data_IF_392006892235
#
_entry.id   IF_392006892235
#
_cell.length_a   1.000
_cell.length_b   1.000
_cell.length_c   1.000
_cell.angle_alpha   90.00
_cell.angle_beta   90.00
_cell.angle_gamma   90.00
#
_symmetry.space_group_name_H-M   'P 1'
#
loop_
_entity.id
_entity.type
_entity.pdbx_description
1 polymer ?
#
# COMPACT_ATOMS: atom_id res chain seq x y z
N UNK A 1 -11.43 15.23 -9.98
CA UNK A 1 -9.80 16.18 -9.79
C UNK A 1 -9.90 17.36 -10.64
N UNK A 2 -9.18 17.81 -10.08
CA UNK A 2 -8.95 19.84 -10.36
C UNK A 2 -7.67 20.33 -10.65
N UNK A 3 -7.16 19.60 -12.31
CA UNK A 3 -6.16 19.97 -13.06
C UNK A 3 -6.31 21.44 -13.31
N UNK A 4 -5.41 22.50 -13.54
CA UNK A 4 -5.64 23.50 -14.28
C UNK A 4 -5.96 24.56 -13.30
N UNK A 5 -6.67 24.21 -12.17
CA UNK A 5 -7.09 25.62 -11.49
C UNK A 5 -6.31 25.73 -10.53
N UNK A 6 -6.69 26.73 -9.43
CA UNK A 6 -5.80 27.38 -8.37
C UNK A 6 -5.66 26.50 -7.02
N UNK A 7 -5.09 25.89 -6.79
CA UNK A 7 -4.90 25.17 -5.48
C UNK A 7 -4.22 25.94 -4.39
N UNK A 8 -4.79 26.89 -3.81
CA UNK A 8 -4.36 28.08 -2.70
C UNK A 8 -5.36 27.71 -1.39
N UNK A 9 -4.90 27.69 -0.28
CA UNK A 9 -5.85 27.84 0.78
C UNK A 9 -7.71 27.73 0.61
N UNK A 10 -7.50 29.19 0.64
CA UNK A 10 -8.91 29.74 -0.02
C UNK A 10 -9.94 28.85 -0.82
N UNK A 11 -9.11 28.69 -2.01
CA UNK A 11 -9.91 27.70 -3.14
C UNK A 11 -10.08 26.52 -2.93
N UNK A 12 -8.95 25.85 -1.70
CA UNK A 12 -9.48 24.49 -1.35
C UNK A 12 -10.89 24.27 -0.23
N UNK A 13 -10.80 25.35 0.88
CA UNK A 13 -11.82 25.56 1.89
C UNK A 13 -12.85 25.44 0.83
N UNK A 14 -13.31 26.52 0.03
CA UNK A 14 -14.75 26.71 -1.10
C UNK A 14 -15.24 25.00 -1.65
N UNK A 15 -14.09 24.41 -1.99
CA UNK A 15 -13.78 23.11 -2.95
C UNK A 15 -14.73 22.06 -1.85
N UNK A 16 -14.19 22.25 -0.48
CA UNK A 16 -14.28 21.05 0.17
C UNK A 16 -15.02 21.61 1.43
N UNK A 17 -16.02 22.63 1.50
CA UNK A 17 -16.98 23.07 2.29
C UNK A 17 -16.09 23.07 3.47
N UNK A 18 -15.35 23.68 3.81
CA UNK A 18 -14.24 23.98 4.72
C UNK A 18 -14.76 25.50 5.27
N UNK A 19 -14.86 25.60 6.35
CA UNK A 19 -14.88 27.21 7.07
C UNK A 19 -13.85 27.87 7.08
N UNK A 20 -13.63 29.19 6.64
CA UNK A 20 -12.57 29.67 6.67
C UNK A 20 -12.94 31.22 6.71
N UNK A 21 -13.47 31.25 7.99
CA UNK A 21 -14.50 32.58 8.02
C UNK A 21 -13.64 33.41 9.28
N UNK A 22 -12.91 32.77 10.21
CA UNK A 22 -12.33 33.22 11.25
C UNK A 22 -11.18 33.83 10.73
N UNK A 23 -10.51 33.07 9.56
CA UNK A 23 -9.20 33.46 8.97
C UNK A 23 -9.05 34.54 8.63
N UNK A 24 -8.93 36.00 9.44
CA UNK A 24 -9.03 37.00 9.10
C UNK A 24 -7.98 37.46 9.69
N UNK A 25 -6.70 37.19 10.52
CA UNK A 25 -5.53 37.08 10.56
C UNK A 25 -4.93 35.99 10.27
N UNK A 26 -3.99 36.16 9.25
CA UNK A 26 -3.02 34.79 8.75
C UNK A 26 -2.14 34.38 9.73
N UNK A 27 -2.43 33.17 10.55
CA UNK A 27 -1.71 32.83 11.84
C UNK A 27 -1.66 31.27 11.52
N UNK A 28 -0.53 30.87 11.13
CA UNK A 28 0.46 29.51 11.10
C UNK A 28 -0.46 28.25 11.87
N UNK A 29 -0.77 28.80 12.99
CA UNK A 29 -1.25 27.47 13.81
C UNK A 29 -2.64 27.16 13.16
N UNK A 30 -3.75 29.04 12.37
CA UNK A 30 -4.81 28.70 12.74
C UNK A 30 -4.91 27.60 10.80
N UNK A 31 -3.67 28.50 9.90
CA UNK A 31 -3.82 27.66 8.58
C UNK A 31 -3.42 26.68 8.62
N UNK A 32 -2.80 25.30 10.00
CA UNK A 32 -2.29 24.24 9.93
C UNK A 32 -3.29 23.18 10.27
N UNK A 33 -4.74 24.18 11.00
CA UNK A 33 -5.51 23.49 11.38
C UNK A 33 -6.80 23.23 10.09
N UNK A 34 -6.76 24.17 9.66
CA UNK A 34 -7.61 24.63 8.36
C UNK A 34 -7.06 23.61 7.53
N UNK A 35 -5.91 23.23 6.93
CA UNK A 35 -5.12 22.66 6.06
C UNK A 35 -5.29 20.90 6.26
N UNK A 36 -5.69 21.01 7.89
CA UNK A 36 -5.36 19.36 8.30
C UNK A 36 -6.99 19.17 7.86
N UNK A 37 -8.21 19.60 7.84
CA UNK A 37 -9.55 19.47 7.67
C UNK A 37 -9.44 19.51 6.35
N UNK A 38 -9.28 20.71 5.12
CA UNK A 38 -8.75 20.52 3.67
C UNK A 38 -8.24 18.70 3.85
N UNK A 39 -7.10 18.26 4.05
CA UNK A 39 -6.55 17.70 4.02
C UNK A 39 -6.65 16.17 4.10
N UNK A 40 -7.76 16.02 5.21
CA UNK A 40 -8.68 15.03 5.64
C UNK A 40 -9.79 15.02 4.34
N UNK A 41 -10.42 16.04 4.05
CA UNK A 41 -11.36 16.27 2.87
C UNK A 41 -11.04 15.33 1.78
N UNK A 42 -10.06 15.99 1.31
CA UNK A 42 -9.18 15.67 0.18
C UNK A 42 -8.94 14.04 0.29
N UNK A 43 -8.52 13.62 1.32
CA UNK A 43 -8.06 12.21 1.39
C UNK A 43 -9.42 11.18 1.98
N UNK A 44 -9.89 11.54 2.27
CA UNK A 44 -11.40 10.69 3.28
C UNK A 44 -12.47 10.28 2.90
N UNK A 45 -11.97 10.18 1.59
CA UNK A 45 -13.40 9.68 0.90
C UNK A 45 -13.07 8.42 -0.11
N UNK A 46 -11.47 8.45 0.17
CA UNK A 46 -11.06 6.73 -0.22
C UNK A 46 -11.47 5.66 0.74
N UNK A 47 -11.96 5.07 0.97
CA UNK A 47 -12.61 3.83 1.68
C UNK A 47 -13.57 3.52 1.07
N UNK A 48 -13.85 4.30 -0.85
CA UNK A 48 -14.81 2.76 -1.48
C UNK A 48 -14.03 1.69 -1.84
N UNK A 49 -14.11 0.49 -0.94
CA UNK A 49 -13.02 -0.22 -1.00
C UNK A 49 -13.59 -1.21 -2.46
N UNK A 50 -14.12 -1.13 -3.38
CA UNK A 50 -15.53 -1.24 -4.41
C UNK A 50 -15.93 -0.28 -5.61
N UNK A 51 -14.93 0.59 -5.87
CA UNK A 51 -15.42 1.48 -6.99
C UNK A 51 -14.10 0.70 -8.33
N UNK A 52 -14.53 -0.25 -9.00
CA UNK A 52 -13.95 -0.15 -10.03
C UNK A 52 -14.50 1.14 -10.91
N UNK A 53 -13.78 2.54 -10.98
CA UNK A 53 -13.69 3.54 -11.38
C UNK A 53 -13.03 2.71 -13.10
N UNK A 54 -13.43 2.28 -13.60
CA UNK A 54 -12.83 2.21 -15.58
C UNK A 54 -12.28 3.37 -16.03
N UNK A 55 -11.93 4.78 -15.43
CA UNK A 55 -11.81 5.43 -16.37
C UNK A 55 -11.14 5.84 -17.90
N UNK A 56 -12.39 5.31 -18.84
CA UNK A 56 -11.96 5.26 -20.32
C UNK A 56 -11.52 7.00 -20.39
N UNK A 57 -10.45 7.03 -20.68
CA UNK A 57 -9.68 8.01 -21.39
C UNK A 57 -9.67 6.99 -22.54
N UNK A 58 -10.75 7.51 -23.48
CA UNK A 58 -10.16 7.08 -25.19
C UNK A 58 -9.57 7.65 -26.09
N UNK A 59 -8.18 7.65 -25.51
CA UNK A 59 -7.23 7.68 -26.88
C UNK A 59 -6.90 6.72 -27.83
N UNK A 60 -7.24 6.76 -28.73
CA UNK A 60 -7.15 5.47 -29.89
C UNK A 60 -5.84 5.24 -30.08
N UNK A 61 -4.69 4.48 -28.78
CA UNK A 61 -3.58 3.88 -28.97
C UNK A 61 -4.43 2.28 -29.18
N UNK A 62 -3.71 1.56 -30.45
CA UNK A 62 -3.76 0.38 -30.52
C UNK A 62 -3.50 -0.20 -28.96
N UNK A 63 -4.73 -1.10 -28.39
CA UNK A 63 -4.79 -1.73 -27.87
C UNK A 63 -4.12 -3.42 -27.93
N UNK A 64 -3.47 -3.77 -27.78
CA UNK A 64 -2.36 -4.77 -27.81
C UNK A 64 -3.06 -4.81 -26.30
N UNK A 65 -3.99 -5.65 -26.29
CA UNK A 65 -3.97 -5.93 -25.05
C UNK A 65 -2.93 -7.60 -24.21
N UNK A 66 -2.33 -6.80 -24.20
CA UNK A 66 -0.81 -7.71 -23.42
C UNK A 66 -2.03 -7.81 -22.54
N UNK A 67 -2.15 -9.46 -22.05
CA UNK A 67 -2.55 -9.77 -20.88
C UNK A 67 -1.82 -9.46 -19.44
N UNK A 68 -2.15 -9.10 -18.54
CA UNK A 68 -1.67 -8.36 -17.53
C UNK A 68 -0.87 -9.88 -16.35
N UNK A 69 -1.11 -10.67 -16.81
CA UNK A 69 -0.61 -12.20 -16.39
C UNK A 69 0.80 -11.97 -17.10
N UNK A 70 1.80 -11.40 -16.21
CA UNK A 70 3.17 -12.38 -16.55
C UNK A 70 2.86 -13.70 -15.51
N UNK A 71 2.85 -14.85 -16.59
CA UNK A 71 3.08 -16.15 -15.89
C UNK A 71 4.22 -16.36 -15.57
N UNK A 72 4.20 -17.12 -14.51
CA UNK A 72 5.79 -16.86 -13.32
C UNK A 72 6.63 -18.10 -14.85
N UNK A 73 6.24 -18.56 -15.05
CA UNK A 73 6.74 -19.62 -16.43
C UNK A 73 7.74 -18.87 -17.67
N UNK A 74 7.72 -17.52 -17.04
CA UNK A 74 8.77 -16.94 -18.20
C UNK A 74 9.51 -16.32 -17.25
N UNK A 75 10.02 -16.55 -16.10
CA UNK A 75 11.08 -15.60 -15.34
C UNK A 75 12.34 -16.56 -14.96
N UNK A 76 13.45 -15.24 -15.23
CA UNK A 76 14.91 -15.98 -15.32
C UNK A 76 15.14 -16.76 -13.65
N UNK A 77 15.42 -17.85 -13.45
CA UNK A 77 16.00 -18.54 -12.48
C UNK A 77 16.64 -17.46 -11.15
N UNK A 78 16.44 -17.44 -10.61
CA UNK A 78 16.96 -16.93 -8.96
C UNK A 78 18.07 -17.44 -8.67
N UNK A 79 19.43 -17.55 -8.03
CA UNK A 79 20.19 -17.90 -6.96
C UNK A 79 19.47 -18.52 -5.96
N UNK A 80 19.31 -19.10 -5.53
CA UNK A 80 19.07 -19.97 -4.87
C UNK A 80 20.21 -20.28 -3.81
N UNK A 81 20.17 -20.13 -2.31
CA UNK A 81 21.19 -19.85 -1.69
C UNK A 81 20.74 -20.98 -0.31
N UNK A 82 21.23 -21.96 -0.47
CA UNK A 82 21.00 -23.57 0.18
C UNK A 82 22.01 -22.82 1.79
N UNK A 83 21.19 -23.82 2.84
CA UNK A 83 21.66 -23.81 4.16
C UNK A 83 22.69 -24.67 3.82
N UNK A 84 24.21 -24.06 5.10
CA UNK A 84 25.27 -24.83 5.49
C UNK A 84 25.45 -25.85 6.68
N UNK A 85 26.26 -26.15 6.36
CA UNK A 85 26.29 -27.68 7.37
C UNK A 85 25.66 -27.67 8.64
N UNK A 86 26.56 -26.21 9.18
CA UNK A 86 26.13 -25.56 10.53
C UNK A 86 24.83 -25.05 10.41
N UNK A 87 24.22 -24.53 9.63
CA UNK A 87 22.83 -24.17 10.44
C UNK A 87 21.84 -25.24 9.96
N UNK A 88 21.95 -26.88 9.15
CA UNK A 88 21.33 -27.76 9.42
C UNK A 88 21.45 -28.69 10.80
N UNK A 89 23.01 -28.28 11.24
CA UNK A 89 22.83 -29.01 12.63
C UNK A 89 22.23 -28.19 13.40
N UNK A 90 22.20 -27.27 13.61
CA UNK A 90 21.57 -26.48 14.43
C UNK A 90 19.73 -26.33 14.53
N UNK A 91 19.21 -26.30 12.90
CA UNK A 91 18.12 -26.80 12.95
C UNK A 91 17.37 -28.49 13.33
N UNK A 92 18.36 -29.29 13.40
CA UNK A 92 17.98 -30.45 13.88
C UNK A 92 17.70 -30.66 15.56
N UNK A 93 19.29 -30.11 15.82
CA UNK A 93 18.91 -29.64 17.80
C UNK A 93 18.20 -28.60 18.23
N UNK A 94 17.45 -27.77 17.40
CA UNK A 94 16.05 -27.32 17.34
C UNK A 94 14.64 -28.13 17.65
N UNK A 95 14.65 -28.99 16.24
CA UNK A 95 13.51 -29.82 15.73
C UNK A 95 13.57 -30.99 17.13
N UNK A 96 14.63 -31.28 18.10
CA UNK A 96 14.85 -32.52 18.93
C UNK A 96 14.61 -31.60 20.09
N UNK A 97 14.93 -30.45 20.52
CA UNK A 97 14.13 -29.56 21.39
C UNK A 97 12.93 -29.08 21.69
N UNK A 98 12.45 -29.55 20.40
CA UNK A 98 10.85 -29.59 19.94
C UNK A 98 10.07 -30.34 20.56
N UNK A 99 10.35 -31.30 19.92
CA UNK A 99 10.11 -33.12 20.04
C UNK A 99 10.33 -33.55 21.57
N UNK A 100 11.25 -33.02 22.22
CA UNK A 100 10.84 -32.95 23.72
C UNK A 100 10.47 -32.32 24.52
N UNK A 101 10.15 -31.13 24.24
CA UNK A 101 9.05 -30.27 24.82
C UNK A 101 7.66 -30.42 24.85
N UNK A 102 7.48 -30.64 23.59
CA UNK A 102 5.76 -31.12 22.81
C UNK A 102 5.14 -32.22 22.36
N UNK A 103 6.52 -33.53 22.79
CA UNK A 103 5.80 -34.62 22.11
C UNK A 103 6.03 -35.00 21.00
N UNK A 104 5.72 -34.26 20.47
CA UNK A 104 5.39 -34.45 18.77
C UNK A 104 5.95 -33.25 17.53
N UNK A 105 6.96 -33.19 16.65
CA UNK A 105 7.21 -32.22 15.65
C UNK A 105 6.90 -32.72 14.39
N UNK A 106 6.21 -31.87 14.03
CA UNK A 106 5.38 -32.09 12.33
C UNK A 106 6.56 -32.51 11.46
N UNK A 107 7.50 -31.82 11.55
CA UNK A 107 8.67 -31.83 10.17
C UNK A 107 9.31 -33.17 10.42
N UNK A 108 9.48 -33.50 11.87
CA UNK A 108 9.88 -35.39 11.77
C UNK A 108 9.28 -36.29 11.62
N UNK A 109 7.84 -36.00 11.31
CA UNK A 109 7.13 -36.88 10.68
C UNK A 109 6.46 -37.54 9.57
N UNK A 110 7.03 -36.21 8.57
CA UNK A 110 6.69 -35.65 7.50
C UNK A 110 8.25 -36.15 6.62
N UNK A 111 9.58 -36.29 7.12
CA UNK A 111 10.59 -36.90 6.46
C UNK A 111 11.05 -37.95 6.27
#
# INVERSE_FOLDING_TARGET
RFPGQHNNLDALCKRYDVDNTHRELHGALLDAQILADVFLRMTGGQFSLMDEDSDTRSIAVQQQTMPLTRTLAQRQPLLVIHCDENEENAHNARLESIQKASGQCLWLRES
#
